data_IF_332407382996
#
_entry.id   IF_332407382996
#
_cell.length_a   1.000
_cell.length_b   1.000
_cell.length_c   1.000
_cell.angle_alpha   90.00
_cell.angle_beta   90.00
_cell.angle_gamma   90.00
#
_symmetry.space_group_name_H-M   'P 1'
#
loop_
_entity.id
_entity.type
_entity.pdbx_description
1 polymer ?
#
# COMPACT_ATOMS: atom_id res chain seq x y z
N UNK A 1 -21.22 -8.72 5.39
CA UNK A 1 -20.17 -8.43 6.21
C UNK A 1 -18.30 -8.40 6.59
N UNK A 2 -18.30 -9.82 6.27
CA UNK A 2 -17.36 -10.74 6.73
C UNK A 2 -16.07 -9.52 5.54
N UNK A 3 -16.46 -9.59 4.45
CA UNK A 3 -15.55 -9.50 3.53
C UNK A 3 -15.25 -7.83 3.35
N UNK A 4 -16.39 -7.06 3.99
CA UNK A 4 -16.59 -5.52 4.28
C UNK A 4 -15.01 -5.41 5.41
N UNK A 5 -15.25 -6.45 6.14
CA UNK A 5 -14.13 -6.12 7.26
C UNK A 5 -12.61 -6.35 7.27
N UNK A 6 -12.82 -7.85 5.96
CA UNK A 6 -11.45 -8.14 5.41
C UNK A 6 -11.08 -6.71 4.43
N UNK A 7 -11.86 -6.42 3.62
CA UNK A 7 -11.29 -5.47 2.65
C UNK A 7 -10.81 -4.32 2.84
N UNK A 8 -11.82 -3.85 4.18
CA UNK A 8 -11.33 -2.35 4.82
C UNK A 8 -9.66 -2.63 5.73
N UNK A 9 -9.25 -4.25 6.33
CA UNK A 9 -8.77 -3.91 7.07
C UNK A 9 -7.25 -4.10 6.08
N UNK A 10 -7.54 -4.85 5.16
CA UNK A 10 -6.48 -4.65 3.55
C UNK A 10 -5.99 -3.38 3.45
N UNK A 11 -6.68 -2.53 3.21
CA UNK A 11 -6.61 -0.90 2.77
C UNK A 11 -5.89 -0.55 3.84
N UNK A 12 -6.36 -0.70 5.10
CA UNK A 12 -5.67 -0.02 6.50
C UNK A 12 -4.13 -0.64 6.55
N UNK A 13 -4.24 -1.61 6.38
CA UNK A 13 -2.54 -1.83 6.54
C UNK A 13 -1.91 -1.69 5.46
N UNK A 14 -2.53 -1.56 4.19
CA UNK A 14 -1.72 -0.76 3.09
C UNK A 14 -1.29 0.43 3.21
N UNK A 15 -2.39 0.90 3.63
CA UNK A 15 -1.88 2.07 4.01
C UNK A 15 -1.19 2.81 5.37
N UNK A 16 -1.23 2.16 6.61
CA UNK A 16 0.03 1.71 7.64
C UNK A 16 1.31 1.70 7.02
N UNK A 17 1.22 0.10 6.24
CA UNK A 17 2.74 -0.03 5.62
C UNK A 17 3.17 1.43 4.53
N UNK A 18 2.59 2.15 3.59
CA UNK A 18 2.81 2.66 2.67
C UNK A 18 3.34 3.73 3.15
N UNK A 19 2.48 4.37 4.63
CA UNK A 19 3.05 5.42 5.09
C UNK A 19 4.56 5.35 6.23
N UNK A 20 4.65 4.29 6.91
CA UNK A 20 5.41 3.83 7.37
C UNK A 20 6.78 4.00 6.04
N UNK A 21 7.04 3.02 5.33
CA UNK A 21 7.85 3.57 4.05
C UNK A 21 8.07 4.58 3.68
N UNK A 22 7.38 6.03 3.66
CA UNK A 22 7.39 7.05 3.44
C UNK A 22 8.12 7.82 4.31
N UNK A 23 7.90 7.60 5.84
CA UNK A 23 8.96 8.00 6.67
C UNK A 23 10.20 7.95 6.58
N UNK A 24 10.20 6.53 6.32
CA UNK A 24 11.84 5.86 6.50
C UNK A 24 12.31 6.77 5.26
N UNK A 25 11.57 6.58 4.31
CA UNK A 25 11.79 7.41 2.93
C UNK A 25 12.82 8.94 3.22
N UNK A 26 11.38 9.58 4.14
CA UNK A 26 11.79 11.31 4.89
C UNK A 26 13.32 11.36 5.54
N UNK A 27 13.31 10.12 6.39
CA UNK A 27 14.97 9.96 7.57
C UNK A 27 15.70 10.12 6.79
N UNK A 28 15.64 9.47 5.97
CA UNK A 28 16.59 8.92 5.19
C UNK A 28 17.22 10.00 4.05
N UNK A 29 16.38 10.81 3.89
CA UNK A 29 16.56 11.67 2.73
C UNK A 29 17.54 13.01 3.42
N UNK A 30 17.07 12.98 4.81
CA UNK A 30 18.39 14.19 5.48
C UNK A 30 19.51 13.71 6.06
N UNK A 31 20.15 12.12 6.01
CA UNK A 31 21.20 11.50 6.00
C UNK A 31 21.91 11.63 4.76
N UNK A 32 21.21 11.28 3.64
CA UNK A 32 22.07 11.66 2.40
C UNK A 32 22.42 12.85 2.33
N UNK A 33 21.13 14.02 2.35
CA UNK A 33 21.83 15.38 2.10
C UNK A 33 23.50 15.64 3.27
N UNK A 34 23.50 14.93 3.65
CA UNK A 34 24.86 15.75 4.89
C UNK A 34 25.81 14.72 4.54
N UNK A 35 25.80 13.35 3.88
CA UNK A 35 27.05 12.53 3.55
C UNK A 35 27.49 12.56 2.47
N UNK A 36 26.70 13.64 1.24
CA UNK A 36 27.07 13.28 -0.16
C UNK A 36 26.92 11.85 -1.11
N UNK A 37 26.11 12.10 -2.06
CA UNK A 37 25.91 11.01 -2.85
C UNK A 37 26.64 9.82 -3.40
N UNK A 38 27.17 9.03 -2.76
CA UNK A 38 28.63 8.49 -2.74
C UNK A 38 27.71 6.77 -3.50
N UNK A 39 27.63 6.68 -4.87
CA UNK A 39 27.25 5.46 -5.99
C UNK A 39 28.34 4.45 -5.64
N UNK A 40 29.60 4.47 -4.90
CA UNK A 40 30.41 3.18 -4.63
C UNK A 40 30.35 2.61 -3.71
N UNK A 41 29.94 2.89 -2.15
CA UNK A 41 29.19 2.67 -1.32
C UNK A 41 28.00 1.28 -1.51
N UNK A 42 27.38 1.25 -2.37
CA UNK A 42 26.09 0.55 -2.54
C UNK A 42 25.15 0.89 -1.77
N UNK A 43 25.18 1.82 -0.88
CA UNK A 43 24.06 2.14 0.47
C UNK A 43 22.56 2.93 -0.58
N UNK A 44 22.56 3.17 -1.78
CA UNK A 44 21.71 4.52 -2.07
C UNK A 44 21.39 4.03 -3.29
N UNK A 45 21.57 3.44 -4.44
CA UNK A 45 21.17 3.36 -5.71
C UNK A 45 20.56 1.95 -5.79
N UNK A 46 21.38 0.93 -5.70
CA UNK A 46 20.63 -0.44 -5.55
C UNK A 46 19.69 -0.70 -4.34
N UNK A 47 20.28 0.09 -2.76
CA UNK A 47 19.68 -0.86 -2.01
C UNK A 47 18.02 -0.40 -1.72
N UNK A 48 17.86 1.33 -1.67
CA UNK A 48 16.62 2.18 -2.19
C UNK A 48 15.69 2.12 -3.11
N UNK A 49 16.14 1.78 -4.27
CA UNK A 49 15.85 1.42 -5.69
C UNK A 49 14.80 -0.35 -5.56
N UNK A 50 15.93 -1.16 -5.42
CA UNK A 50 15.60 -2.29 -5.14
C UNK A 50 14.87 -3.22 -4.02
N UNK A 51 15.38 -2.69 -3.04
CA UNK A 51 14.67 -2.90 -1.41
C UNK A 51 13.30 -2.55 -1.11
N UNK A 52 13.13 -0.89 -1.24
CA UNK A 52 11.97 -0.68 -1.41
C UNK A 52 10.91 -0.67 -2.30
N UNK A 53 11.47 -0.87 -3.41
CA UNK A 53 10.32 -0.68 -5.05
C UNK A 53 9.72 -2.27 -4.62
N UNK A 54 10.02 -3.79 -4.09
CA UNK A 54 9.14 -4.51 -3.97
C UNK A 54 8.23 -4.38 -2.74
N UNK A 55 8.59 -3.98 -1.31
CA UNK A 55 7.63 -3.71 -0.77
C UNK A 55 6.69 -2.88 -1.23
N UNK A 56 7.31 -1.56 -1.60
CA UNK A 56 5.44 -1.00 -2.19
C UNK A 56 5.30 -1.71 -3.47
N UNK A 57 5.34 -2.40 -3.91
CA UNK A 57 4.88 -2.87 -5.20
C UNK A 57 3.72 -3.94 -4.64
N UNK A 58 4.20 -4.75 -3.19
CA UNK A 58 3.87 -5.75 -2.71
C UNK A 58 1.90 -4.70 -2.10
N UNK A 59 2.90 -3.65 -1.46
CA UNK A 59 1.95 -2.63 -0.65
C UNK A 59 0.48 -2.30 -1.55
N UNK A 60 0.88 -2.03 -2.95
CA UNK A 60 -0.20 -1.45 -3.98
C UNK A 60 -1.16 -2.80 -4.29
N UNK A 61 -0.81 -3.75 -4.77
CA UNK A 61 -1.31 -4.91 -4.69
C UNK A 61 -2.29 -5.78 -4.01
N UNK A 62 -1.77 -5.50 -2.52
CA UNK A 62 -2.49 -5.31 -1.68
C UNK A 62 -3.74 -4.69 -0.78
N UNK A 63 -3.60 -3.55 -1.81
CA UNK A 63 -4.22 -2.56 -1.68
C UNK A 63 -5.66 -2.28 -3.06
N UNK A 64 -4.81 -2.70 -3.66
CA UNK A 64 -5.88 -2.95 -5.12
C UNK A 64 -6.77 -4.10 -4.55
N UNK A 65 -6.44 -5.25 -4.42
CA UNK A 65 -7.06 -6.50 -3.88
C UNK A 65 -7.93 -6.22 -2.60
N UNK A 66 -7.76 -5.33 -1.29
CA UNK A 66 -8.68 -5.00 -0.63
C UNK A 66 -9.77 -3.59 -0.90
N UNK A 67 -9.46 -3.06 -2.04
CA UNK A 67 -10.40 -1.83 -3.06
C UNK A 67 -11.51 -3.20 -3.81
N UNK A 68 -10.81 -4.19 -4.56
CA UNK A 68 -12.08 -4.77 -5.00
C UNK A 68 -13.05 -5.98 -4.40
N UNK A 69 -12.88 -6.23 -3.22
CA UNK A 69 -13.02 -6.98 -2.42
C UNK A 69 -14.58 -6.17 -2.24
N UNK A 70 -14.16 -4.72 -1.71
CA UNK A 70 -14.70 -3.87 -1.29
C UNK A 70 -16.08 -3.86 -2.49
N UNK A 71 -15.43 -3.08 -3.62
CA UNK A 71 -16.41 -2.63 -4.54
C UNK A 71 -17.36 -3.92 -4.98
N UNK A 72 -16.30 -5.53 -5.11
CA UNK A 72 -17.77 -6.38 -5.02
C UNK A 72 -18.68 -6.63 -4.38
N UNK A 73 -18.27 -6.51 -3.21
CA UNK A 73 -19.61 -6.75 -1.41
C UNK A 73 -20.52 -5.45 -1.89
N UNK A 74 -19.83 -4.23 -2.12
CA UNK A 74 -21.23 -3.34 -2.21
C UNK A 74 -22.17 -3.33 -3.69
N UNK A 75 -21.29 -3.85 -4.85
CA UNK A 75 -22.39 -4.12 -5.86
C UNK A 75 -23.24 -4.85 -5.78
N UNK A 76 -22.66 -6.11 -5.23
CA UNK A 76 -23.36 -7.32 -4.57
C UNK A 76 -25.13 -7.07 -3.67
N UNK A 77 -24.57 -6.31 -2.74
CA UNK A 77 -25.20 -5.65 -1.80
C UNK A 77 -26.16 -4.71 -2.66
N UNK A 78 -26.21 -3.82 -3.81
CA UNK A 78 -27.11 -2.96 -3.86
C UNK A 78 -27.93 -3.86 -5.04
N UNK A 79 -27.32 -4.68 -5.42
CA UNK A 79 -28.01 -5.73 -6.87
C UNK A 79 -29.12 -6.00 -5.71
N UNK A 80 -28.70 -7.04 -4.81
CA UNK A 80 -29.60 -7.72 -3.94
C UNK A 80 -31.16 -6.91 -3.68
N UNK A 81 -30.27 -5.49 -2.72
CA UNK A 81 -31.34 -4.75 -2.17
C UNK A 81 -32.15 -4.23 -3.09
N UNK A 82 -32.41 -4.17 -4.85
CA UNK A 82 -32.83 -3.94 -5.83
C UNK A 82 -33.88 -4.50 -6.06
N UNK A 83 -33.41 -6.27 -6.28
CA UNK A 83 -34.27 -7.38 -6.28
C UNK A 83 -35.51 -7.21 -4.99
N UNK A 84 -35.19 -6.95 -3.70
CA UNK A 84 -36.23 -7.22 -2.54
C UNK A 84 -37.65 -5.98 -2.97
N UNK A 85 -36.88 -5.41 -3.76
CA UNK A 85 -38.13 -3.92 -3.80
C UNK A 85 -39.48 -3.74 -4.82
N UNK A 86 -39.05 -5.21 -5.65
CA UNK A 86 -39.93 -5.99 -6.52
C UNK A 86 -40.84 -6.85 -6.28
#
# INVERSE_FOLDING_TARGET
MRNIIIGLSLMLISSLLYSSNLIAAAVYSGTVAKTSWDRNAGIFGTALEEVSFLPIYMITLIFIIGLVILILEVCSRDFISKMKRQ
#
